data_IF_686498634695
#
_entry.id   IF_686498634695
#
_cell.length_a   1.000
_cell.length_b   1.000
_cell.length_c   1.000
_cell.angle_alpha   90.00
_cell.angle_beta   90.00
_cell.angle_gamma   90.00
#
_symmetry.space_group_name_H-M   'P 1'
#
loop_
_entity.id
_entity.type
_entity.pdbx_description
1 polymer ?
#
# COMPACT_ATOMS: atom_id res chain seq x y z
N UNK A 1 19.57 -68.54 -4.02
CA UNK A 1 19.69 -67.74 -2.70
C UNK A 1 18.56 -66.12 -3.03
N UNK A 2 17.59 -65.93 -2.24
CA UNK A 2 17.01 -64.60 -2.99
C UNK A 2 17.97 -63.46 -2.09
N UNK A 3 17.93 -62.22 -2.86
CA UNK A 3 18.40 -61.29 -2.12
C UNK A 3 17.13 -60.35 -1.30
N UNK A 4 16.99 -59.96 -0.13
CA UNK A 4 15.71 -58.85 0.33
C UNK A 4 16.83 -57.67 0.53
N UNK A 5 15.75 -56.35 1.11
CA UNK A 5 14.64 -56.39 0.76
C UNK A 5 14.93 -54.54 -0.01
N UNK A 6 13.90 -53.48 -0.59
CA UNK A 6 14.06 -52.64 -0.51
C UNK A 6 13.04 -51.30 0.02
N UNK A 7 12.81 -50.36 -0.60
CA UNK A 7 13.52 -49.08 -0.33
C UNK A 7 13.29 -48.20 0.92
N UNK A 8 14.28 -46.94 1.08
CA UNK A 8 13.98 -46.02 1.52
C UNK A 8 13.44 -44.84 0.91
N UNK A 9 12.77 -43.62 1.23
CA UNK A 9 11.85 -42.67 0.20
C UNK A 9 12.81 -41.41 0.89
N UNK A 10 12.84 -41.12 0.14
CA UNK A 10 13.27 -39.62 -0.54
C UNK A 10 14.07 -38.36 0.85
N UNK A 11 15.01 -37.71 0.70
CA UNK A 11 14.51 -36.58 0.58
C UNK A 11 15.67 -35.13 0.49
N UNK A 12 16.18 -34.89 -0.58
CA UNK A 12 16.29 -32.96 -1.06
C UNK A 12 17.36 -32.77 0.17
N UNK A 13 18.64 -32.89 -0.94
CA UNK A 13 19.84 -32.29 -0.27
C UNK A 13 19.85 -30.98 -1.37
N UNK A 14 18.77 -29.79 -1.05
CA UNK A 14 18.87 -28.91 -1.88
C UNK A 14 20.22 -28.31 -1.80
N UNK A 15 21.01 -28.21 -2.75
CA UNK A 15 22.32 -27.89 -2.14
C UNK A 15 22.13 -25.95 -2.94
N UNK A 16 21.87 -25.31 -1.55
CA UNK A 16 22.16 -23.57 -1.66
C UNK A 16 23.44 -23.27 -2.49
N UNK A 17 23.15 -23.48 -4.12
CA UNK A 17 24.04 -23.13 -4.98
C UNK A 17 24.27 -21.49 -4.58
N UNK A 18 25.65 -20.82 -3.73
CA UNK A 18 25.83 -19.70 -3.37
C UNK A 18 25.57 -18.55 -4.24
N UNK A 19 25.32 -17.67 -3.82
CA UNK A 19 25.35 -16.45 -4.89
C UNK A 19 26.63 -16.49 -5.62
N UNK A 20 26.36 -16.34 -7.02
CA UNK A 20 27.54 -15.95 -7.67
C UNK A 20 27.95 -15.03 -8.07
N UNK A 21 29.22 -13.79 -7.97
CA UNK A 21 29.28 -12.48 -8.33
C UNK A 21 28.00 -12.04 -9.39
N UNK A 22 28.63 -13.16 -10.70
CA UNK A 22 27.93 -13.22 -12.07
C UNK A 22 26.64 -13.03 -11.64
N UNK A 23 25.66 -13.71 -11.21
CA UNK A 23 24.39 -13.52 -10.83
C UNK A 23 23.95 -12.15 -10.37
N UNK A 24 24.73 -12.02 -9.16
CA UNK A 24 24.91 -10.58 -8.56
C UNK A 24 24.57 -9.30 -9.33
N UNK A 25 25.94 -9.00 -10.08
CA UNK A 25 26.03 -8.03 -11.43
C UNK A 25 25.13 -7.90 -12.01
N UNK A 26 24.22 -9.53 -12.81
CA UNK A 26 23.65 -9.16 -13.62
C UNK A 26 21.92 -9.32 -12.54
N UNK A 27 21.37 -9.46 -11.75
CA UNK A 27 20.64 -8.95 -11.02
C UNK A 27 20.56 -7.32 -10.83
N UNK A 28 21.55 -6.50 -10.41
CA UNK A 28 21.97 -5.18 -10.22
C UNK A 28 21.47 -4.52 -11.30
N UNK A 29 22.78 -5.02 -12.55
CA UNK A 29 22.12 -4.17 -13.92
C UNK A 29 19.99 -4.55 -14.23
N UNK A 30 20.19 -5.38 -14.34
CA UNK A 30 18.53 -6.31 -14.87
C UNK A 30 17.68 -4.82 -13.47
N UNK A 31 17.81 -4.62 -12.66
CA UNK A 31 17.15 -3.40 -11.59
C UNK A 31 17.59 -2.48 -11.99
N UNK A 32 18.75 -1.84 -12.22
CA UNK A 32 19.49 -0.69 -12.57
C UNK A 32 18.21 -0.20 -13.21
N UNK A 33 18.55 -1.13 -14.81
CA UNK A 33 17.22 -0.72 -16.04
C UNK A 33 16.04 -0.94 -15.86
N UNK A 34 15.64 -1.44 -15.26
CA UNK A 34 14.52 -1.61 -14.63
C UNK A 34 13.97 0.09 -14.07
N UNK A 35 14.91 0.58 -13.12
CA UNK A 35 14.85 1.54 -12.55
C UNK A 35 14.77 3.32 -13.57
N UNK A 36 15.14 3.00 -14.18
CA UNK A 36 15.60 3.84 -15.29
C UNK A 36 14.66 3.50 -15.92
N UNK A 37 13.77 3.01 -16.90
CA UNK A 37 13.04 2.84 -17.41
C UNK A 37 11.80 3.13 -16.57
N UNK A 38 11.62 3.11 -15.30
CA UNK A 38 10.76 3.90 -14.51
C UNK A 38 10.88 5.32 -14.25
N UNK A 39 11.94 5.94 -14.08
CA UNK A 39 12.31 7.62 -14.41
C UNK A 39 12.10 7.82 -15.52
N UNK A 40 12.34 7.44 -16.48
CA UNK A 40 12.24 7.91 -18.50
C UNK A 40 10.48 7.99 -18.44
N UNK A 41 10.05 7.18 -17.44
CA UNK A 41 8.43 7.20 -17.92
C UNK A 41 8.18 8.53 -17.03
N UNK A 42 8.62 8.50 -15.44
CA UNK A 42 8.26 9.87 -15.00
C UNK A 42 8.13 11.26 -15.58
N UNK A 43 9.58 11.38 -16.13
CA UNK A 43 10.09 12.32 -16.92
C UNK A 43 8.95 13.13 -17.74
N UNK A 44 8.69 11.92 -18.75
CA UNK A 44 7.66 12.33 -19.70
C UNK A 44 6.53 12.70 -19.52
N UNK A 45 5.70 13.03 -18.21
CA UNK A 45 4.82 13.17 -17.56
C UNK A 45 5.32 15.00 -17.30
N UNK A 46 5.98 15.55 -16.83
CA UNK A 46 5.89 17.47 -16.67
C UNK A 46 4.45 17.97 -16.82
N UNK A 47 4.14 18.68 -16.02
CA UNK A 47 2.78 19.11 -15.90
C UNK A 47 2.65 19.91 -14.73
N UNK A 48 3.51 21.57 -15.50
CA UNK A 48 3.27 22.65 -14.95
C UNK A 48 1.51 22.74 -14.45
N UNK A 49 0.64 23.20 -13.80
CA UNK A 49 -0.48 24.40 -13.66
C UNK A 49 -0.92 24.45 -12.33
N UNK A 50 -0.64 25.28 -11.14
CA UNK A 50 -1.20 26.55 -10.85
C UNK A 50 -2.74 26.47 -10.38
N UNK A 51 -2.63 26.59 -8.70
CA UNK A 51 -3.81 27.01 -8.03
C UNK A 51 -5.29 26.88 -8.61
N UNK A 52 -5.78 26.13 -7.21
CA UNK A 52 -7.28 26.74 -7.13
C UNK A 52 -7.00 26.47 -5.34
N UNK A 53 -7.41 27.52 -5.26
CA UNK A 53 -7.68 27.75 -3.16
C UNK A 53 -9.20 27.46 -3.97
N UNK A 54 -9.78 26.42 -3.16
CA UNK A 54 -11.18 26.16 -2.62
C UNK A 54 -11.16 25.41 -1.44
N UNK A 55 -11.25 25.77 -0.40
CA UNK A 55 -11.60 24.78 0.74
C UNK A 55 -13.29 24.89 0.66
N UNK A 56 -13.40 24.06 0.30
CA UNK A 56 -14.60 22.64 0.45
C UNK A 56 -14.20 22.09 1.48
N UNK A 57 -15.34 21.84 2.24
CA UNK A 57 -14.87 20.88 3.70
C UNK A 57 -15.64 19.98 3.04
N UNK A 58 -14.38 18.81 2.20
CA UNK A 58 -14.77 17.75 1.88
C UNK A 58 -14.72 16.71 2.60
N UNK A 59 -15.59 15.87 2.96
CA UNK A 59 -16.04 14.69 3.65
C UNK A 59 -14.40 13.81 3.71
N UNK A 60 -13.49 14.09 3.00
CA UNK A 60 -12.84 13.09 3.03
C UNK A 60 -11.32 14.40 2.46
N UNK A 61 -10.68 14.91 2.97
CA UNK A 61 -9.94 16.13 2.60
C UNK A 61 -8.89 15.49 1.90
N UNK A 62 -8.12 14.11 2.74
CA UNK A 62 -6.74 13.40 2.30
C UNK A 62 -6.52 12.92 0.75
N UNK A 63 -8.14 12.33 0.88
CA UNK A 63 -8.34 11.70 -0.47
C UNK A 63 -8.43 12.73 -1.95
N UNK A 64 -9.20 13.52 -1.47
CA UNK A 64 -9.44 14.55 -2.69
C UNK A 64 -8.39 15.55 -2.66
N UNK A 65 -7.71 15.80 -1.86
CA UNK A 65 -6.46 16.68 -1.88
C UNK A 65 -5.13 15.69 -2.78
N UNK A 66 -5.30 14.49 -2.85
CA UNK A 66 -4.46 13.65 -3.47
C UNK A 66 -5.27 13.81 -5.07
N UNK A 67 -6.13 13.63 -5.23
CA UNK A 67 -7.42 13.94 -6.75
C UNK A 67 -6.92 14.81 -7.28
N UNK A 68 -7.30 16.17 -6.43
CA UNK A 68 -7.30 17.64 -7.05
C UNK A 68 -5.66 17.78 -7.65
N UNK A 69 -4.82 17.19 -7.16
CA UNK A 69 -3.54 17.64 -7.20
C UNK A 69 -2.94 16.51 -8.26
N UNK A 70 -2.85 15.54 -8.83
CA UNK A 70 -2.83 14.28 -9.59
C UNK A 70 -3.56 13.75 -10.27
N UNK A 71 -4.50 13.95 -10.23
CA UNK A 71 -5.92 13.99 -11.05
C UNK A 71 -6.18 12.29 -10.15
N UNK A 72 -7.49 11.62 -10.85
CA UNK A 72 -8.10 10.59 -10.05
C UNK A 72 -7.32 9.45 -10.16
N UNK A 73 -6.49 9.16 -11.43
CA UNK A 73 -4.93 8.24 -11.62
C UNK A 73 -4.16 7.95 -10.44
N UNK A 74 -3.61 9.39 -9.31
CA UNK A 74 -3.48 8.77 -8.19
C UNK A 74 -3.81 7.47 -7.43
N UNK A 75 -4.87 7.35 -7.57
CA UNK A 75 -5.85 6.35 -6.59
C UNK A 75 -5.24 5.17 -6.62
N UNK A 76 -5.14 4.32 -7.84
CA UNK A 76 -4.30 3.61 -8.46
C UNK A 76 -2.82 3.40 -8.23
N UNK A 77 -2.44 4.10 -8.78
CA UNK A 77 -1.04 4.26 -8.33
C UNK A 77 -0.95 4.40 -6.57
N UNK A 78 -1.32 4.34 -5.90
CA UNK A 78 -1.46 4.51 -4.37
C UNK A 78 -2.54 3.12 -3.49
N UNK A 79 -2.87 2.54 -4.45
CA UNK A 79 -3.79 1.63 -3.72
C UNK A 79 -4.15 0.15 -4.77
N UNK A 80 -3.52 0.16 -5.74
CA UNK A 80 -3.96 -0.83 -6.76
C UNK A 80 -5.61 -0.61 -7.51
N UNK A 81 -6.13 0.10 -6.60
CA UNK A 81 -7.94 0.27 -6.74
C UNK A 81 -8.08 1.30 -8.23
N UNK A 82 -8.39 0.94 -9.52
CA UNK A 82 -8.79 2.04 -10.47
C UNK A 82 -10.04 3.11 -9.18
N UNK A 83 -10.58 4.31 -9.56
CA UNK A 83 -11.08 5.05 -8.44
C UNK A 83 -12.49 4.48 -8.59
N UNK A 84 -12.72 3.83 -9.72
CA UNK A 84 -14.16 3.15 -9.95
C UNK A 84 -14.70 1.97 -8.59
N UNK A 85 -13.45 0.95 -8.30
CA UNK A 85 -13.40 0.28 -7.78
C UNK A 85 -13.19 0.64 -5.89
N UNK A 86 -12.21 1.46 -5.93
CA UNK A 86 -12.35 2.30 -4.52
C UNK A 86 -13.26 2.59 -3.88
N UNK A 87 -14.37 3.47 -4.93
CA UNK A 87 -15.53 4.38 -4.57
C UNK A 87 -16.69 2.91 -4.45
N UNK A 88 -16.43 1.69 -5.21
CA UNK A 88 -17.15 0.66 -5.06
C UNK A 88 -17.23 0.64 -3.90
N UNK A 89 -15.73 -0.11 -3.45
CA UNK A 89 -15.01 -0.74 -1.90
C UNK A 89 -15.80 0.17 -0.71
N UNK A 90 -16.09 1.51 -0.94
CA UNK A 90 -16.25 2.23 0.36
C UNK A 90 -17.59 2.28 0.28
N UNK A 91 -18.25 2.22 -0.89
CA UNK A 91 -19.78 2.13 -0.79
C UNK A 91 -20.08 0.80 0.06
N UNK A 92 -19.17 -0.26 -0.01
CA UNK A 92 -20.06 -1.30 1.00
C UNK A 92 -19.63 -1.26 1.67
N UNK A 93 -18.17 -0.93 2.43
CA UNK A 93 -17.42 -0.85 4.07
C UNK A 93 -18.21 0.40 4.70
N UNK A 94 -18.70 1.63 4.64
CA UNK A 94 -18.96 2.64 4.89
C UNK A 94 -19.75 2.37 6.31
N UNK A 95 -21.17 1.54 5.74
CA UNK A 95 -21.75 1.65 7.58
C UNK A 95 -21.22 0.96 8.11
N UNK A 96 -20.65 -0.24 7.64
CA UNK A 96 -19.86 -1.13 8.85
C UNK A 96 -18.81 0.02 9.48
N UNK A 97 -17.57 0.55 8.66
CA UNK A 97 -16.77 1.70 9.32
C UNK A 97 -17.39 2.73 10.29
N UNK A 98 -18.07 3.18 9.66
CA UNK A 98 -19.31 4.44 11.04
C UNK A 98 -19.71 3.53 11.86
N UNK A 99 -20.11 2.53 12.15
CA UNK A 99 -20.44 1.91 13.24
C UNK A 99 -19.42 1.38 14.35
N UNK A 100 -18.27 0.82 13.90
CA UNK A 100 -17.34 0.24 14.42
C UNK A 100 -15.78 0.85 14.42
N UNK A 101 -15.92 1.88 14.07
CA UNK A 101 -14.45 3.10 13.85
C UNK A 101 -14.71 4.25 14.88
N UNK A 102 -14.15 4.39 15.66
CA UNK A 102 -13.37 5.85 16.52
C UNK A 102 -14.88 4.87 17.80
N UNK A 103 -15.25 4.18 18.05
CA UNK A 103 -15.98 3.70 18.95
C UNK A 103 -15.28 3.08 19.87
N UNK A 104 -15.81 3.90 21.13
CA UNK A 104 -14.85 3.37 22.87
C UNK A 104 -13.89 3.79 23.09
N UNK A 105 -13.24 5.47 21.59
CA UNK A 105 -12.06 5.88 21.64
C UNK A 105 -11.90 7.22 22.71
N UNK A 106 -11.49 7.68 23.38
CA UNK A 106 -11.74 8.29 24.33
C UNK A 106 -11.48 9.92 23.46
N UNK A 107 -10.53 9.91 22.71
CA UNK A 107 -10.06 11.12 21.62
C UNK A 107 -10.45 10.37 20.30
N UNK A 108 -11.55 11.05 19.79
CA UNK A 108 -11.70 10.91 18.04
C UNK A 108 -10.47 11.54 17.04
N UNK A 109 -10.18 10.02 16.54
CA UNK A 109 -9.55 10.28 15.32
C UNK A 109 -9.96 11.60 14.53
N UNK A 110 -8.96 12.34 13.68
CA UNK A 110 -9.26 13.51 13.16
C UNK A 110 -9.57 13.05 11.69
N UNK A 111 -8.97 12.09 11.59
CA UNK A 111 -9.00 11.87 10.19
C UNK A 111 -10.37 10.93 9.70
N UNK A 112 -10.85 11.22 8.68
CA UNK A 112 -12.20 10.98 8.31
C UNK A 112 -12.24 9.16 7.75
N UNK A 113 -13.62 8.39 7.79
CA UNK A 113 -12.97 7.01 7.72
C UNK A 113 -13.01 6.87 6.21
N UNK A 114 -13.11 7.48 5.55
CA UNK A 114 -12.77 7.06 3.76
C UNK A 114 -11.33 7.61 3.83
N UNK A 115 -10.96 8.86 4.27
CA UNK A 115 -9.46 8.89 4.20
C UNK A 115 -8.53 7.89 5.22
N UNK A 116 -8.61 7.26 6.01
CA UNK A 116 -8.12 6.28 6.77
C UNK A 116 -8.53 4.94 5.66
N UNK A 117 -9.29 4.59 4.89
CA UNK A 117 -9.28 3.79 4.45
C UNK A 117 -7.83 3.55 3.26
N UNK A 118 -8.26 4.88 2.71
CA UNK A 118 -7.53 5.06 1.40
C UNK A 118 -6.07 4.77 2.35
N UNK A 119 -5.28 5.59 3.08
CA UNK A 119 -4.15 6.04 4.01
C UNK A 119 -4.10 4.02 4.00
N UNK A 120 -4.90 3.30 4.67
CA UNK A 120 -4.49 1.82 5.00
C UNK A 120 -4.15 1.67 3.90
N UNK A 121 -5.45 1.30 2.64
CA UNK A 121 -4.69 0.52 1.11
C UNK A 121 -3.44 0.90 0.43
N UNK A 122 -3.03 2.39 0.92
CA UNK A 122 -1.71 2.86 0.47
C UNK A 122 -0.65 2.34 1.33
N UNK A 123 -1.08 2.08 2.61
CA UNK A 123 0.01 1.43 3.50
C UNK A 123 0.51 -0.21 3.32
N UNK A 124 -0.70 -0.63 2.88
CA UNK A 124 -0.90 -2.15 2.52
C UNK A 124 -0.30 -2.12 0.78
N UNK A 125 -0.43 -1.35 -0.21
CA UNK A 125 0.33 -1.55 -1.79
C UNK A 125 2.01 -1.64 -1.34
N UNK A 126 2.50 -0.71 -0.48
CA UNK A 126 3.70 -0.25 -0.30
C UNK A 126 4.89 -0.44 0.66
N UNK A 127 4.09 -1.45 1.49
CA UNK A 127 4.54 -2.87 2.31
C UNK A 127 6.20 -2.38 2.56
N UNK A 128 6.41 -1.02 3.37
CA UNK A 128 7.77 -1.07 3.67
C UNK A 128 8.01 0.45 4.87
N UNK A 129 9.19 0.83 5.32
CA UNK A 129 9.15 1.40 7.04
C UNK A 129 7.43 2.58 6.88
N UNK A 130 7.04 2.25 7.82
CA UNK A 130 5.97 3.43 8.31
C UNK A 130 6.39 4.79 8.32
N UNK A 131 7.57 5.25 8.43
CA UNK A 131 8.47 6.47 7.94
C UNK A 131 8.09 6.81 6.85
N UNK A 132 7.99 5.97 5.37
CA UNK A 132 7.52 6.12 4.28
C UNK A 132 6.37 7.06 3.71
N UNK A 133 5.94 5.51 4.26
CA UNK A 133 4.06 6.44 4.07
C UNK A 133 3.62 7.03 5.20
N UNK A 134 3.69 7.40 6.04
CA UNK A 134 3.37 8.07 6.97
C UNK A 134 4.26 9.63 6.94
N UNK A 135 5.27 10.01 6.09
CA UNK A 135 5.91 10.96 5.07
C UNK A 135 4.86 11.72 4.38
N UNK A 136 3.96 10.70 3.30
CA UNK A 136 3.07 10.95 2.61
C UNK A 136 2.21 11.79 2.81
N UNK A 137 1.67 10.89 3.95
CA UNK A 137 0.51 11.70 4.51
C UNK A 137 0.72 13.07 5.79
N UNK A 138 2.18 13.50 5.79
CA UNK A 138 2.65 14.09 6.43
C UNK A 138 2.16 14.08 8.02
N UNK A 139 2.20 12.70 8.20
CA UNK A 139 1.97 12.27 9.66
C UNK A 139 3.25 11.77 10.75
N UNK A 140 2.96 11.73 11.71
CA UNK A 140 4.26 10.75 12.48
C UNK A 140 4.15 9.51 12.62
N UNK A 141 5.04 8.57 12.12
CA UNK A 141 5.15 7.18 12.28
C UNK A 141 4.63 6.25 13.26
N UNK A 142 4.65 6.71 14.14
CA UNK A 142 4.08 5.59 15.49
C UNK A 142 2.50 6.03 15.33
N UNK A 143 2.40 7.48 15.31
CA UNK A 143 0.86 7.92 15.53
C UNK A 143 -0.03 7.30 13.96
N UNK A 144 0.73 7.30 13.13
CA UNK A 144 0.20 6.70 11.72
C UNK A 144 -0.16 5.36 11.57
N UNK A 145 0.97 4.26 12.07
CA UNK A 145 1.29 2.92 12.28
C UNK A 145 -0.01 2.66 13.24
N UNK A 146 -0.11 3.04 14.67
CA UNK A 146 -1.12 2.73 15.46
C UNK A 146 -2.43 3.16 14.43
N UNK A 147 -2.84 4.06 14.04
CA UNK A 147 -3.84 4.54 13.41
C UNK A 147 -4.34 3.32 12.33
N UNK A 148 -3.30 3.16 11.79
CA UNK A 148 -3.64 2.00 9.94
C UNK A 148 -4.04 0.88 11.12
N UNK A 149 -2.85 -0.09 11.82
CA UNK A 149 -2.80 -1.08 12.59
C UNK A 149 -4.68 -1.15 13.46
N UNK A 150 -5.10 -0.18 14.33
CA UNK A 150 -6.68 0.24 15.03
C UNK A 150 -7.54 -0.15 14.03
N UNK A 151 -7.55 0.36 12.33
CA UNK A 151 -8.11 0.66 11.61
C UNK A 151 -8.42 -0.66 11.43
N UNK A 152 -7.44 -1.60 10.50
CA UNK A 152 -7.45 -2.89 9.92
C UNK A 152 -8.41 -3.67 11.46
N UNK A 153 -7.54 -3.45 12.53
CA UNK A 153 -8.44 -4.37 13.39
C UNK A 153 -10.36 -4.19 13.85
N UNK A 154 -10.25 -2.79 13.64
CA UNK A 154 -11.53 -2.65 13.84
C UNK A 154 -12.52 -3.32 12.37
N UNK A 155 -11.93 -3.11 11.00
CA UNK A 155 -12.60 -3.64 9.97
C UNK A 155 -12.65 -5.22 9.45
N UNK A 156 -11.32 -5.46 10.43
CA UNK A 156 -10.96 -7.28 10.24
C UNK A 156 -12.16 -8.29 10.36
N UNK A 157 -13.41 -8.09 11.58
CA UNK A 157 -14.66 -8.74 11.72
C UNK A 157 -15.35 -8.56 10.75
N UNK A 158 -15.57 -7.90 8.99
CA UNK A 158 -16.21 -7.57 8.29
C UNK A 158 -15.73 -8.02 6.93
N UNK A 159 -14.10 -8.49 7.12
CA UNK A 159 -13.23 -8.52 5.84
C UNK A 159 -13.24 -10.19 6.08
#
# INVERSE_FOLDING_TARGET
MAPSPPPAAACLSQSRQGLTERAISHGVDVLTNLHAARETKRLRYSSVSRDHDQTCDSPSPIFDSFVDSQGPGVVHKLTNFSPTEFNSLWAELQGFIQSNWNVGSGRKCEVSPRDMLFMTLTSLKHCGSWDVVAAVFKEKSPTFSKRVTGFITAIHPHL
#
